data_IF_287893472808
#
_entry.id   IF_287893472808
#
_cell.length_a   1.000
_cell.length_b   1.000
_cell.length_c   1.000
_cell.angle_alpha   90.00
_cell.angle_beta   90.00
_cell.angle_gamma   90.00
#
_symmetry.space_group_name_H-M   'P 1'
#
loop_
_entity.id
_entity.type
_entity.pdbx_description
1 polymer ?
#
# COMPACT_ATOMS: atom_id res chain seq x y z
N UNK A 1 31.27 16.59 -21.35
CA UNK A 1 29.82 16.92 -21.76
C UNK A 1 29.05 16.75 -20.66
N UNK A 2 27.71 17.97 -19.99
CA UNK A 2 27.04 17.50 -19.07
C UNK A 2 25.56 17.00 -20.42
N UNK A 3 25.25 16.00 -19.87
CA UNK A 3 23.98 15.20 -20.11
C UNK A 3 22.51 15.91 -19.90
N UNK A 4 22.08 16.82 -20.62
CA UNK A 4 21.08 17.51 -20.27
C UNK A 4 19.58 16.58 -19.97
N UNK A 5 19.56 15.31 -20.15
CA UNK A 5 18.93 14.58 -19.80
C UNK A 5 19.57 13.07 -19.58
N UNK A 6 18.86 12.48 -17.88
CA UNK A 6 18.90 11.12 -17.64
C UNK A 6 17.92 10.34 -17.82
N UNK A 7 18.30 8.85 -18.08
CA UNK A 7 16.94 7.94 -18.24
C UNK A 7 15.93 8.29 -17.21
N UNK A 8 15.04 7.48 -17.45
CA UNK A 8 13.82 7.58 -16.51
C UNK A 8 13.93 6.33 -15.67
N UNK A 9 13.86 6.61 -14.18
CA UNK A 9 13.63 5.57 -13.09
C UNK A 9 12.38 5.18 -12.65
N UNK A 10 11.18 4.22 -12.49
CA UNK A 10 10.24 4.21 -11.91
C UNK A 10 10.39 2.88 -10.89
N UNK A 11 9.24 2.76 -9.95
CA UNK A 11 8.84 1.97 -9.00
C UNK A 11 7.39 1.67 -8.95
N UNK A 12 6.88 0.90 -9.02
CA UNK A 12 5.49 0.63 -8.42
C UNK A 12 5.51 -0.94 -7.44
N UNK A 13 4.38 -1.40 -6.73
CA UNK A 13 4.52 -2.45 -5.75
C UNK A 13 2.78 -2.46 -5.79
N UNK A 14 2.82 -3.78 -5.35
CA UNK A 14 1.78 -4.53 -5.15
C UNK A 14 1.42 -4.32 -3.56
N UNK A 15 -0.17 -4.20 -3.55
CA UNK A 15 -0.41 -3.72 -1.66
C UNK A 15 -0.20 -5.14 -1.31
N UNK A 16 0.10 -5.06 -0.43
CA UNK A 16 0.84 -7.06 0.19
C UNK A 16 -0.24 -7.12 1.37
N UNK A 17 -0.85 -8.13 1.38
CA UNK A 17 -1.57 -9.34 2.17
C UNK A 17 -1.86 -8.70 3.53
N UNK A 18 -3.15 -8.81 4.01
CA UNK A 18 -3.23 -8.11 5.34
C UNK A 18 -1.95 -9.36 6.53
N UNK A 19 -1.78 -8.40 7.36
CA UNK A 19 -0.57 -9.70 8.68
C UNK A 19 -1.93 -9.49 9.96
N UNK A 20 -2.00 -10.68 10.01
CA UNK A 20 -3.37 -10.96 10.91
C UNK A 20 -2.31 -10.99 12.96
N UNK A 21 -2.42 -10.22 13.20
CA UNK A 21 -2.43 -10.02 14.74
C UNK A 21 -3.41 -10.48 16.18
N UNK A 22 -2.66 -11.65 16.78
CA UNK A 22 -3.99 -11.56 18.14
C UNK A 22 -3.66 -10.58 18.97
N UNK A 23 -4.47 -9.61 19.46
CA UNK A 23 -4.85 -8.18 20.23
C UNK A 23 -4.17 -8.98 21.79
N UNK A 24 -3.22 -7.83 21.97
CA UNK A 24 -2.98 -8.45 23.25
C UNK A 24 -1.68 -9.52 23.48
N UNK A 25 -1.55 -10.09 22.40
CA UNK A 25 -0.41 -11.38 22.31
C UNK A 25 0.62 -10.31 21.45
N UNK A 26 1.99 -10.54 22.12
CA UNK A 26 3.65 -10.08 21.39
C UNK A 26 3.30 -11.01 20.13
N UNK A 27 4.10 -10.60 19.10
CA UNK A 27 4.20 -11.09 18.09
C UNK A 27 5.12 -11.99 18.35
N UNK A 28 4.78 -13.60 18.21
CA UNK A 28 5.13 -14.88 19.11
C UNK A 28 5.80 -14.92 17.70
N UNK A 29 5.21 -15.59 16.56
CA UNK A 29 5.67 -16.55 15.35
C UNK A 29 5.94 -15.09 14.26
N UNK A 30 6.70 -15.64 13.28
CA UNK A 30 6.93 -14.81 12.14
C UNK A 30 5.48 -14.52 11.18
N UNK A 31 4.45 -14.01 11.40
CA UNK A 31 4.11 -12.97 10.46
C UNK A 31 4.53 -12.40 9.38
N UNK A 32 4.47 -13.24 8.34
CA UNK A 32 4.85 -12.50 6.81
C UNK A 32 3.56 -12.41 5.89
N UNK A 33 4.14 -11.43 5.50
CA UNK A 33 3.62 -10.48 4.24
C UNK A 33 4.11 -10.70 2.98
N UNK A 34 4.74 -10.08 1.82
CA UNK A 34 5.57 -9.83 0.98
C UNK A 34 4.42 -9.05 -0.02
N UNK A 35 5.17 -7.60 -0.42
CA UNK A 35 5.24 -6.79 -1.46
C UNK A 35 5.57 -7.11 -2.52
N UNK A 36 5.57 -7.28 -4.12
CA UNK A 36 6.21 -7.52 -5.11
C UNK A 36 6.39 -6.10 -5.70
N UNK A 37 7.54 -5.75 -5.79
CA UNK A 37 8.15 -4.41 -6.69
C UNK A 37 8.67 -4.62 -7.87
N UNK A 38 7.87 -3.78 -9.05
CA UNK A 38 8.18 -3.85 -10.24
C UNK A 38 8.92 -2.49 -10.63
N UNK A 39 10.47 -2.55 -11.04
CA UNK A 39 11.14 -1.22 -11.67
C UNK A 39 10.95 -1.67 -12.86
N UNK A 40 10.86 -0.42 -13.70
CA UNK A 40 11.33 0.25 -15.16
C UNK A 40 12.22 0.95 -14.98
N UNK A 41 12.97 0.97 -16.02
CA UNK A 41 14.28 1.91 -16.29
C UNK A 41 13.30 2.17 -18.21
N UNK A 42 13.44 3.80 -18.12
CA UNK A 42 13.48 4.43 -20.05
C UNK A 42 14.68 4.82 -19.96
N UNK A 43 15.16 4.42 -21.17
CA UNK A 43 16.66 4.86 -21.32
C UNK A 43 16.50 5.77 -21.92
N UNK A 44 17.58 6.81 -22.26
CA UNK A 44 18.04 8.05 -23.05
C UNK A 44 18.98 7.87 -23.67
N UNK A 45 18.83 7.27 -25.32
CA UNK A 45 19.96 6.52 -26.18
C UNK A 45 20.21 5.17 -25.55
N UNK A 46 21.58 5.12 -25.82
CA UNK A 46 22.00 3.62 -25.63
C UNK A 46 22.21 3.69 -23.70
N UNK A 47 21.39 4.47 -23.11
CA UNK A 47 22.49 4.19 -21.99
C UNK A 47 21.92 2.85 -21.33
N UNK A 48 22.99 2.05 -20.46
CA UNK A 48 22.68 0.87 -19.75
C UNK A 48 21.63 0.95 -18.25
N UNK A 49 20.87 0.40 -18.21
CA UNK A 49 20.29 0.15 -17.20
C UNK A 49 20.90 0.45 -15.48
N UNK A 50 20.52 1.14 -14.77
CA UNK A 50 21.14 1.48 -13.60
C UNK A 50 21.41 0.19 -12.57
N UNK A 51 22.57 0.37 -11.89
CA UNK A 51 22.65 -0.82 -11.11
C UNK A 51 22.25 -0.91 -9.65
N UNK A 52 21.43 -1.77 -9.98
CA UNK A 52 20.41 -1.53 -7.79
C UNK A 52 21.51 -2.18 -6.94
N UNK A 53 21.03 -1.18 -5.96
CA UNK A 53 22.20 -1.85 -4.69
C UNK A 53 21.53 -2.48 -3.75
N UNK A 54 20.56 -1.60 -2.59
CA UNK A 54 20.07 -1.80 -1.41
C UNK A 54 18.10 -1.83 -2.08
N UNK A 55 17.60 -2.96 -1.14
CA UNK A 55 16.42 -2.36 -1.21
C UNK A 55 15.64 -2.32 0.47
N UNK A 56 15.67 -0.86 0.75
CA UNK A 56 15.06 -0.74 2.35
C UNK A 56 13.93 -1.01 2.79
N UNK A 57 13.42 -1.60 3.70
CA UNK A 57 11.32 -1.36 3.70
C UNK A 57 11.76 -1.06 5.63
N UNK A 58 10.80 -0.27 5.37
CA UNK A 58 10.24 0.04 7.17
C UNK A 58 8.68 0.10 7.32
N UNK A 59 8.05 -0.30 8.06
CA UNK A 59 6.44 -0.27 8.40
C UNK A 59 6.66 1.17 8.89
N UNK A 60 5.56 2.39 8.48
CA UNK A 60 5.01 3.02 9.29
C UNK A 60 4.14 3.20 10.03
N UNK A 61 3.67 2.99 11.33
CA UNK A 61 2.62 3.45 11.79
C UNK A 61 2.00 4.72 11.95
N UNK A 62 0.67 4.74 11.69
CA UNK A 62 0.19 6.64 11.65
C UNK A 62 -0.89 6.27 12.59
N UNK A 63 -1.11 6.72 13.67
CA UNK A 63 -1.85 7.28 14.63
C UNK A 63 -2.34 8.60 14.50
N UNK A 64 -3.62 9.37 13.61
CA UNK A 64 -4.62 10.23 13.39
C UNK A 64 -5.35 10.86 14.65
N UNK A 65 -5.43 11.90 15.21
CA UNK A 65 -5.99 12.35 16.16
C UNK A 65 -6.77 13.42 15.71
N UNK A 66 -8.30 13.77 16.14
CA UNK A 66 -9.19 15.14 16.08
C UNK A 66 -9.89 15.61 17.28
N UNK A 67 -10.00 16.42 17.67
CA UNK A 67 -10.86 17.44 18.30
C UNK A 67 -12.36 17.72 17.82
N UNK A 68 -12.63 17.60 16.22
CA UNK A 68 -13.89 17.10 15.56
C UNK A 68 -13.58 16.25 14.77
N UNK A 69 -15.30 15.34 14.39
CA UNK A 69 -15.35 14.36 13.78
C UNK A 69 -15.21 14.76 12.63
N UNK A 70 -14.05 13.71 12.14
CA UNK A 70 -13.99 13.30 10.38
C UNK A 70 -15.16 12.79 9.71
N UNK A 71 -15.63 13.11 8.14
CA UNK A 71 -16.77 12.65 7.52
C UNK A 71 -15.74 11.59 6.23
N UNK A 72 -14.33 11.76 6.58
CA UNK A 72 -13.54 10.84 5.52
C UNK A 72 -12.34 10.37 6.29
N UNK A 73 -12.11 8.95 6.02
CA UNK A 73 -10.66 8.88 6.50
C UNK A 73 -9.49 9.35 6.48
N UNK A 74 -8.52 10.10 7.36
CA UNK A 74 -7.13 10.79 7.29
C UNK A 74 -6.31 10.42 6.74
N UNK A 75 -5.52 10.92 5.75
CA UNK A 75 -4.32 10.47 5.35
C UNK A 75 -3.60 12.43 5.32
N UNK A 76 -2.29 11.79 4.77
CA UNK A 76 -1.24 12.95 4.68
C UNK A 76 -1.53 14.13 3.55
N UNK A 77 -2.34 13.79 2.72
CA UNK A 77 -3.51 14.53 1.70
C UNK A 77 -4.78 15.09 1.84
N UNK A 78 -5.58 14.70 2.99
CA UNK A 78 -6.51 14.97 3.31
C UNK A 78 -6.67 16.05 4.74
N UNK A 79 -5.46 15.65 5.29
CA UNK A 79 -5.16 16.77 6.70
C UNK A 79 -4.13 17.92 6.06
N UNK A 80 -5.08 18.91 5.51
CA UNK A 80 -4.92 20.47 5.69
C UNK A 80 -3.79 20.69 7.07
N UNK A 81 -3.03 21.34 6.57
CA UNK A 81 -1.84 21.60 7.44
C UNK A 81 -2.76 22.27 8.64
N UNK A 82 -2.37 21.57 9.68
CA UNK A 82 -3.10 22.56 10.40
C UNK A 82 -2.07 23.91 11.08
N UNK A 83 -2.89 25.27 11.23
CA UNK A 83 -2.19 26.11 12.16
C UNK A 83 -2.45 25.73 13.63
N UNK A 84 -2.15 24.35 14.11
CA UNK A 84 -2.25 24.51 15.39
C UNK A 84 -2.35 23.29 15.87
N UNK A 85 -2.63 22.50 15.34
CA UNK A 85 -2.69 20.85 15.69
C UNK A 85 -0.99 19.95 15.14
N UNK A 86 -0.84 18.93 16.40
CA UNK A 86 0.50 18.39 16.17
C UNK A 86 0.23 17.44 14.93
N UNK A 87 0.74 17.01 13.69
CA UNK A 87 0.53 16.37 12.95
C UNK A 87 -0.09 14.56 13.89
N UNK A 88 -0.12 13.80 12.59
CA UNK A 88 -0.13 12.29 13.38
C UNK A 88 1.45 11.65 14.20
N UNK A 89 0.51 11.10 15.45
CA UNK A 89 1.55 10.01 16.11
C UNK A 89 2.10 8.82 15.28
N UNK A 90 3.40 9.23 14.83
CA UNK A 90 3.85 7.96 13.95
C UNK A 90 4.48 7.14 15.04
N UNK A 91 4.80 6.15 14.27
CA UNK A 91 6.07 5.17 14.78
C UNK A 91 6.52 4.76 13.58
N UNK A 92 8.18 4.28 13.26
CA UNK A 92 8.49 3.44 12.41
C UNK A 92 9.33 2.52 12.99
N UNK A 93 9.04 1.16 11.85
CA UNK A 93 9.63 -0.27 12.42
C UNK A 93 10.41 -0.75 11.50
N UNK A 94 11.63 -0.81 11.40
CA UNK A 94 12.62 -0.89 10.79
C UNK A 94 11.99 -2.60 10.30
N UNK A 95 11.91 -2.99 8.74
CA UNK A 95 11.00 -4.28 8.64
C UNK A 95 12.58 -5.15 7.63
N UNK A 96 12.80 -4.84 6.77
CA UNK A 96 13.69 -5.45 6.16
C UNK A 96 15.04 -4.23 5.12
N UNK A 97 16.31 -5.42 5.06
CA UNK A 97 16.96 -4.07 3.99
C UNK A 97 17.91 -5.40 2.83
N UNK A 98 17.62 -5.46 2.25
CA UNK A 98 17.89 -6.63 1.07
C UNK A 98 19.22 -6.15 0.00
N UNK A 99 20.19 -6.48 -0.19
CA UNK A 99 20.60 -6.70 -1.24
C UNK A 99 20.34 -7.15 -2.46
N UNK A 100 19.78 -6.22 -3.20
CA UNK A 100 19.61 -6.46 -5.22
C UNK A 100 20.50 -6.20 -6.35
N UNK A 101 22.07 -5.95 -5.43
CA UNK A 101 22.70 -6.10 -6.44
C UNK A 101 23.21 -7.15 -7.66
N UNK A 102 22.43 -8.20 -7.87
CA UNK A 102 22.46 -9.71 -8.47
C UNK A 102 21.21 -9.84 -9.38
N UNK A 103 20.24 -8.50 -9.09
CA UNK A 103 19.05 -8.47 -10.05
C UNK A 103 19.46 -8.27 -11.64
N UNK A 104 18.92 -8.97 -12.47
CA UNK A 104 18.92 -9.08 -13.67
C UNK A 104 17.92 -8.48 -14.37
N UNK A 105 18.34 -7.37 -15.32
CA UNK A 105 17.52 -6.49 -15.90
C UNK A 105 16.67 -7.22 -17.39
N UNK A 106 15.36 -7.58 -17.40
CA UNK A 106 14.97 -7.87 -18.69
C UNK A 106 14.59 -6.59 -19.50
N UNK A 107 15.59 -6.58 -20.40
CA UNK A 107 15.05 -5.66 -22.15
C UNK A 107 13.69 -6.49 -22.02
N UNK A 108 13.53 -5.07 -22.84
CA UNK A 108 11.79 -5.32 -23.41
C UNK A 108 11.77 -4.16 -24.96
N UNK A 109 11.43 -4.51 -25.48
CA UNK A 109 11.25 -3.63 -26.67
C UNK A 109 9.60 -3.66 -27.33
N UNK A 110 9.12 -2.42 -27.36
CA UNK A 110 7.86 -1.88 -28.11
C UNK A 110 7.92 -1.89 -29.06
N UNK A 111 6.85 -3.61 -29.24
CA UNK A 111 6.29 -3.72 -31.04
C UNK A 111 5.48 -2.81 -31.44
N UNK A 112 5.74 -2.15 -32.33
CA UNK A 112 5.06 -1.09 -32.83
C UNK A 112 3.94 -1.45 -33.59
N UNK A 113 3.74 -2.74 -33.30
CA UNK A 113 2.39 -3.65 -33.64
C UNK A 113 1.54 -3.76 -32.53
N UNK A 114 1.17 -3.16 -31.18
CA UNK A 114 0.82 -3.29 -29.71
C UNK A 114 -0.14 -2.18 -29.88
N UNK A 115 -1.37 -2.35 -30.14
CA UNK A 115 -2.28 -1.32 -30.13
C UNK A 115 -2.40 -0.16 -29.13
N UNK A 116 -2.02 0.86 -28.94
CA UNK A 116 -1.92 1.68 -27.60
C UNK A 116 -3.03 1.52 -26.65
N UNK A 117 -4.19 1.04 -26.87
CA UNK A 117 -5.36 0.74 -26.15
C UNK A 117 -5.35 -0.68 -25.31
N UNK A 118 -4.07 -1.36 -25.36
CA UNK A 118 -4.36 -2.78 -24.92
C UNK A 118 -3.94 -2.48 -23.38
N UNK A 119 -4.88 -2.90 -22.03
CA UNK A 119 -4.26 -2.68 -21.30
C UNK A 119 -3.15 -3.02 -20.29
N UNK A 120 -2.17 -2.57 -20.21
CA UNK A 120 -1.04 -2.77 -19.74
C UNK A 120 -1.46 -3.64 -18.36
N UNK A 121 -0.25 -4.41 -17.49
CA UNK A 121 -1.02 -5.00 -16.44
C UNK A 121 -0.94 -3.82 -15.62
N UNK A 122 -2.12 -3.58 -14.63
CA UNK A 122 -1.97 -2.48 -13.55
C UNK A 122 -1.12 -2.05 -12.94
N UNK A 123 0.07 -2.91 -12.58
CA UNK A 123 1.73 -3.01 -11.62
C UNK A 123 2.45 -2.80 -12.46
N UNK A 124 2.22 -2.66 -13.94
CA UNK A 124 3.57 -2.02 -14.75
C UNK A 124 3.63 -0.44 -14.79
N UNK A 125 4.35 0.29 -14.60
CA UNK A 125 4.51 1.69 -14.37
C UNK A 125 4.25 1.85 -16.03
N UNK A 126 3.56 2.89 -16.06
CA UNK A 126 2.87 3.29 -17.03
C UNK A 126 3.59 4.40 -17.71
N UNK A 127 3.46 4.17 -19.40
CA UNK A 127 3.63 4.77 -20.88
C UNK A 127 4.83 5.30 -21.26
N UNK A 128 5.64 5.16 -22.00
CA UNK A 128 6.94 6.05 -22.24
C UNK A 128 6.58 6.99 -22.64
N UNK A 129 7.52 8.26 -21.93
CA UNK A 129 7.15 9.86 -22.52
C UNK A 129 7.35 9.87 -23.65
N UNK A 130 8.59 9.20 -24.24
CA UNK A 130 9.94 9.41 -25.51
C UNK A 130 9.24 8.63 -26.59
N UNK A 131 8.49 9.50 -27.63
CA UNK A 131 7.98 8.28 -28.51
C UNK A 131 9.13 7.70 -29.14
N UNK A 132 10.31 7.89 -29.23
CA UNK A 132 11.61 7.43 -29.91
C UNK A 132 12.38 6.44 -29.18
N UNK A 133 11.75 6.26 -27.94
CA UNK A 133 12.38 4.80 -27.11
C UNK A 133 11.87 3.63 -27.62
N UNK A 134 11.75 2.67 -28.55
CA UNK A 134 11.62 1.20 -28.52
C UNK A 134 12.00 0.60 -27.50
N UNK A 135 12.70 0.92 -26.83
CA UNK A 135 13.39 0.02 -25.13
C UNK A 135 13.22 0.10 -24.63
N UNK A 136 13.09 -0.59 -23.51
CA UNK A 136 12.87 -0.04 -21.96
C UNK A 136 13.24 -1.36 -21.48
N UNK A 137 13.87 -1.17 -19.59
CA UNK A 137 14.21 -2.02 -19.04
C UNK A 137 13.13 -2.54 -17.84
N UNK A 138 13.07 -3.78 -17.29
CA UNK A 138 12.13 -4.30 -16.36
C UNK A 138 12.74 -5.21 -15.22
N UNK A 139 12.83 -5.10 -13.99
CA UNK A 139 13.43 -5.73 -12.62
C UNK A 139 12.01 -6.19 -11.99
N UNK A 140 12.00 -7.23 -11.56
CA UNK A 140 10.62 -7.59 -10.18
C UNK A 140 11.38 -8.10 -9.41
N UNK A 141 11.34 -7.49 -8.18
CA UNK A 141 11.62 -7.98 -6.73
C UNK A 141 10.45 -8.13 -5.44
N UNK A 142 10.69 -9.72 -4.80
CA UNK A 142 10.07 -9.74 -3.66
C UNK A 142 10.35 -9.08 -2.24
N UNK A 143 10.05 -8.34 -1.99
CA UNK A 143 9.90 -7.75 -0.64
C UNK A 143 9.52 -8.39 0.30
N UNK A 144 9.98 -9.52 1.40
CA UNK A 144 9.47 -9.98 2.57
C UNK A 144 9.34 -9.15 3.85
N UNK A 145 8.18 -8.87 4.01
CA UNK A 145 7.49 -8.22 5.32
C UNK A 145 7.31 -8.73 6.82
N UNK A 146 8.73 -8.94 7.50
CA UNK A 146 8.54 -9.81 8.83
C UNK A 146 8.33 -8.53 10.30
N UNK A 147 7.42 -8.75 10.56
CA UNK A 147 7.37 -7.76 11.54
C UNK A 147 8.37 -8.46 12.77
N UNK A 148 9.08 -7.30 13.55
CA UNK A 148 10.20 -7.53 14.83
C UNK A 148 9.50 -7.98 16.08
N UNK A 149 9.48 -9.27 16.25
CA UNK A 149 9.30 -10.09 17.49
C UNK A 149 9.05 -9.02 18.77
N UNK A 150 8.15 -9.32 19.73
CA UNK A 150 8.08 -8.93 20.97
C UNK A 150 7.51 -7.58 20.69
N UNK A 151 6.57 -7.38 20.17
CA UNK A 151 6.06 -5.62 19.71
C UNK A 151 4.66 -6.23 19.64
N UNK A 152 3.85 -5.27 20.33
CA UNK A 152 2.48 -5.35 20.64
C UNK A 152 1.64 -4.19 19.06
N UNK A 153 1.13 -4.78 17.99
CA UNK A 153 0.73 -4.34 16.96
C UNK A 153 -0.76 -3.77 17.39
N UNK A 154 -1.38 -2.45 17.37
CA UNK A 154 -3.05 -2.39 16.85
C UNK A 154 -2.84 -2.77 16.00
N UNK A 155 -4.44 -3.30 15.87
CA UNK A 155 -4.77 -3.26 14.12
C UNK A 155 -4.95 -2.00 13.67
N UNK A 156 -5.05 -1.87 12.34
CA UNK A 156 -6.23 -0.81 11.49
C UNK A 156 -7.62 -0.78 12.12
N UNK A 157 -7.74 0.67 12.03
CA UNK A 157 -8.87 1.42 13.21
C UNK A 157 -9.35 2.63 12.34
N UNK A 158 -10.39 2.87 11.95
CA UNK A 158 -11.11 4.12 11.71
C UNK A 158 -12.46 4.39 12.92
N UNK A 159 -12.50 5.57 13.19
CA UNK A 159 -13.12 6.27 13.70
C UNK A 159 -12.94 7.85 13.54
N UNK A 160 -14.25 8.24 13.87
CA UNK A 160 -14.39 10.06 13.44
C UNK A 160 -13.43 10.99 14.24
N UNK A 161 -12.90 10.36 15.13
CA UNK A 161 -12.18 11.37 16.15
C UNK A 161 -10.63 10.92 16.30
N UNK A 162 -10.68 9.37 15.40
CA UNK A 162 -8.83 8.73 16.06
C UNK A 162 -9.02 7.30 14.43
N UNK A 163 -7.73 7.16 14.30
CA UNK A 163 -7.69 6.71 13.01
C UNK A 163 -5.91 6.43 13.24
N UNK A 164 -6.00 4.74 13.07
CA UNK A 164 -4.65 4.24 12.80
C UNK A 164 -4.46 3.51 11.35
N UNK A 165 -3.73 4.08 10.92
CA UNK A 165 -3.06 3.34 10.01
C UNK A 165 -1.32 2.69 9.50
N UNK A 166 -1.36 1.80 8.68
CA UNK A 166 -0.03 0.99 8.37
C UNK A 166 0.64 2.24 6.92
N UNK A 167 1.56 2.19 6.81
CA UNK A 167 2.20 2.41 5.34
C UNK A 167 4.02 1.50 5.37
N UNK A 168 3.96 0.62 4.10
CA UNK A 168 5.42 0.06 4.39
C UNK A 168 5.55 1.54 3.14
N UNK A 169 6.86 2.13 3.58
CA UNK A 169 8.08 2.41 2.86
C UNK A 169 9.14 2.16 2.44
N UNK A 170 8.65 1.82 0.70
CA UNK A 170 10.14 1.06 0.38
C UNK A 170 11.32 2.20 -0.18
N UNK A 171 12.16 1.92 0.19
CA UNK A 171 13.76 2.94 -0.39
C UNK A 171 14.44 1.78 -1.62
N UNK A 172 14.72 2.10 -2.75
CA UNK A 172 15.92 1.47 -3.02
C UNK A 172 16.62 2.34 -3.61
N UNK A 173 17.85 2.06 -3.25
CA UNK A 173 19.08 2.87 -4.02
C UNK A 173 19.59 2.06 -5.16
N UNK A 174 20.23 2.67 -6.33
CA UNK A 174 20.80 2.54 -7.24
C UNK A 174 22.15 3.51 -7.67
N UNK A 175 22.72 3.14 -8.62
CA UNK A 175 24.25 3.86 -9.17
C UNK A 175 23.48 3.62 -10.77
N UNK A 176 23.57 5.40 -11.09
CA UNK A 176 23.61 5.63 -12.75
C UNK A 176 24.99 5.77 -13.46
N UNK A 177 25.37 5.39 -14.56
CA UNK A 177 26.84 5.56 -15.29
C UNK A 177 27.30 6.82 -15.41
N UNK A 178 26.26 7.90 -14.74
CA UNK A 178 26.15 9.03 -14.73
C UNK A 178 26.74 10.27 -13.16
N UNK A 179 26.50 9.46 -12.24
CA UNK A 179 26.25 9.59 -10.95
C UNK A 179 27.08 8.96 -10.13
N UNK A 180 28.21 9.76 -9.45
CA UNK A 180 28.56 8.95 -8.91
C UNK A 180 28.71 8.76 -7.42
N UNK A 181 27.51 9.25 -6.70
CA UNK A 181 26.45 9.05 -5.91
C UNK A 181 25.83 8.27 -6.06
N UNK A 182 25.26 7.07 -5.00
CA UNK A 182 24.37 6.31 -5.09
C UNK A 182 22.83 7.31 -4.72
N UNK A 183 21.82 7.12 -5.62
CA UNK A 183 20.61 7.86 -5.97
C UNK A 183 19.82 6.86 -4.86
N UNK A 184 18.68 7.46 -4.09
CA UNK A 184 17.44 6.78 -4.19
C UNK A 184 15.97 6.83 -4.70
N UNK A 185 15.25 5.98 -4.58
CA UNK A 185 13.81 6.39 -4.94
C UNK A 185 13.11 5.71 -3.93
N UNK A 186 11.80 6.56 -3.74
CA UNK A 186 10.89 5.78 -2.75
C UNK A 186 9.60 5.62 -2.82
N UNK A 187 8.76 4.57 -2.76
CA UNK A 187 7.32 4.22 -2.71
C UNK A 187 6.63 4.28 -1.00
N UNK A 188 5.52 4.30 -1.24
CA UNK A 188 4.66 3.93 -0.47
C UNK A 188 3.62 3.32 -0.55
N UNK A 189 3.49 2.34 0.13
CA UNK A 189 2.28 1.19 0.00
C UNK A 189 1.40 0.82 1.35
N UNK A 190 -0.15 1.07 1.22
CA UNK A 190 -0.57 0.35 2.21
C UNK A 190 -0.62 -0.77 2.95
N UNK A 191 -0.29 -0.82 4.31
CA UNK A 191 -0.39 -2.13 4.61
C UNK A 191 -1.73 -2.65 5.65
N UNK A 192 -2.93 -3.28 5.83
CA UNK A 192 -3.34 -3.42 6.51
C UNK A 192 -3.08 -4.64 7.31
N UNK A 193 -3.24 -4.08 9.20
CA UNK A 193 -2.70 -4.94 10.00
C UNK A 193 -4.46 -5.39 10.47
N UNK A 194 -4.76 -6.50 10.71
CA UNK A 194 -6.15 -7.31 11.27
C UNK A 194 -5.80 -8.11 12.42
N UNK A 195 -7.11 -7.93 13.41
CA UNK A 195 -7.28 -9.08 14.37
C UNK A 195 -7.17 -10.53 13.85
N UNK A 196 -6.30 -11.52 14.70
CA UNK A 196 -6.13 -12.35 14.29
C UNK A 196 -7.61 -13.24 15.38
N UNK A 197 -8.57 -14.61 16.05
CA UNK A 197 -8.59 -15.05 16.79
C UNK A 197 -7.90 -15.63 17.47
N UNK A 198 -8.17 -15.83 18.82
CA UNK A 198 -7.39 -16.73 19.92
C UNK A 198 -7.61 -17.88 19.63
N UNK A 199 -6.87 -18.87 19.44
CA UNK A 199 -7.35 -20.31 19.16
C UNK A 199 -8.42 -20.56 20.10
N UNK A 200 -7.65 -20.57 21.57
CA UNK A 200 -8.20 -20.97 22.74
C UNK A 200 -9.64 -20.38 23.50
N UNK A 201 -10.01 -19.63 22.68
CA UNK A 201 -11.47 -19.12 23.24
C UNK A 201 -12.52 -20.02 23.14
N UNK A 202 -13.07 -21.11 24.03
CA UNK A 202 -14.18 -21.79 23.83
C UNK A 202 -15.51 -20.77 23.99
N UNK A 203 -15.42 -19.32 24.30
CA UNK A 203 -16.42 -18.38 24.35
C UNK A 203 -17.38 -17.71 23.70
N UNK A 204 -17.14 -18.64 22.30
CA UNK A 204 -17.52 -17.37 20.91
C UNK A 204 -18.58 -17.78 20.07
N UNK A 205 -19.52 -19.26 20.44
CA UNK A 205 -20.75 -19.66 20.13
C UNK A 205 -21.53 -18.41 20.33
N UNK A 206 -21.56 -17.55 21.04
CA UNK A 206 -22.37 -16.69 21.56
C UNK A 206 -22.56 -14.93 20.99
N UNK A 207 -21.69 -14.97 19.94
CA UNK A 207 -22.41 -13.51 19.19
C UNK A 207 -22.59 -14.13 18.10
N UNK A 208 -22.61 -14.87 17.16
CA UNK A 208 -22.53 -15.59 15.82
C UNK A 208 -23.95 -15.98 16.45
N UNK A 209 -24.30 -16.86 17.69
CA UNK A 209 -26.04 -17.11 17.83
C UNK A 209 -26.46 -15.90 18.67
N UNK A 210 -26.11 -14.40 18.88
CA UNK A 210 -26.60 -13.69 19.02
C UNK A 210 -27.36 -12.67 17.95
N UNK A 211 -26.16 -12.89 16.50
CA UNK A 211 -27.09 -12.27 15.97
C UNK A 211 -28.33 -13.09 15.01
N UNK A 212 -27.86 -14.30 14.92
CA UNK A 212 -28.65 -15.14 14.60
C UNK A 212 -29.98 -15.48 15.32
N UNK A 213 -30.12 -14.95 16.33
CA UNK A 213 -31.29 -14.90 17.39
C UNK A 213 -32.23 -13.26 17.70
N UNK A 214 -31.85 -12.62 16.65
CA UNK A 214 -32.23 -11.39 15.95
C UNK A 214 -33.87 -11.61 15.67
N UNK A 215 -34.86 -11.72 15.70
CA UNK A 215 -36.07 -12.02 14.56
C UNK A 215 -35.72 -11.46 13.73
N UNK A 216 -35.77 -12.45 12.40
CA UNK A 216 -36.16 -11.83 11.17
C UNK A 216 -37.20 -10.49 11.03
N UNK A 217 -36.56 -9.93 10.76
CA UNK A 217 -37.32 -8.23 10.20
C UNK A 217 -38.60 -8.63 9.71
N UNK A 218 -39.80 -8.27 10.22
CA UNK A 218 -40.77 -8.09 9.91
C UNK A 218 -41.23 -7.16 8.99
N UNK A 219 -41.51 -7.99 7.65
CA UNK A 219 -41.97 -6.72 6.52
C UNK A 219 -42.55 -6.00 7.24
N UNK A 220 -41.86 -4.59 7.10
CA UNK A 220 -42.58 -3.46 7.34
C UNK A 220 -43.66 -3.36 6.64
N UNK A 221 -45.13 -3.63 6.78
CA UNK A 221 -46.21 -2.49 5.91
C UNK A 221 -45.83 -1.10 5.67
N UNK A 222 -45.81 -1.18 4.14
CA UNK A 222 -46.10 0.73 4.34
C UNK A 222 -47.14 1.01 5.22
N UNK A 223 -47.08 2.85 5.55
CA UNK A 223 -48.42 3.40 6.18
C UNK A 223 -49.42 3.35 4.40
N UNK A 224 -50.77 2.64 5.31
CA UNK A 224 -51.78 2.94 3.93
C UNK A 224 -52.27 3.86 4.98
N UNK A 225 -52.05 5.30 3.53
CA UNK A 225 -53.35 5.74 3.49
C UNK A 225 -54.42 6.01 3.22
N UNK A 226 -55.25 6.89 3.73
CA UNK A 226 -56.74 6.57 3.97
C UNK A 226 -57.24 7.25 2.56
N UNK A 227 -57.81 6.50 1.90
CA UNK A 227 -59.14 6.91 0.53
C UNK A 227 -59.74 7.95 1.11
N UNK A 228 -59.86 9.28 0.20
CA UNK A 228 -60.54 10.69 0.22
C UNK A 228 -61.81 9.79 -0.27
N UNK A 229 -62.90 10.13 0.63
CA UNK A 229 -64.03 10.31 -0.15
C UNK A 229 -64.46 10.43 -1.14
N UNK A 230 -64.89 10.02 -2.43
CA UNK A 230 -65.43 10.42 -3.58
C UNK A 230 -66.63 11.18 -3.45
N UNK A 231 -67.33 12.28 -3.63
CA UNK A 231 -68.42 12.52 -3.62
C UNK A 231 -68.96 13.31 -4.84
N UNK A 232 -70.37 12.79 -5.46
CA UNK A 232 -71.13 12.80 -7.00
C UNK A 232 -70.68 14.60 -7.01
#
# INVERSE_FOLDING_TARGET
MLRDRLGRLQMVASQPGPILVTPGCRVSELVSSAATVHIRFDPVGDEPPPVLKCLRTKLKASTFYASCPWTNIPSYSTMSRPRIHPGPFERTIPVSSLCVASVEWEKQELDASRNLNDPAPVLCPQKPILRNSAIYYTACLIVPITLPQNRILVPTFHSCFISRTYTLEIELFYHTAYVYMPTAIKLKVPLHIASSRRPDDPGHDSFDLAISSLPGGSTAQGPVLPALPGFN
#
